data_IF_989395301090
#
_entry.id   IF_989395301090
#
_cell.length_a   1.000
_cell.length_b   1.000
_cell.length_c   1.000
_cell.angle_alpha   90.00
_cell.angle_beta   90.00
_cell.angle_gamma   90.00
#
_symmetry.space_group_name_H-M   'P 1'
#
loop_
_entity.id
_entity.type
_entity.pdbx_description
1 polymer ?
#
# COMPACT_ATOMS: atom_id res chain seq x y z
N UNK A 1 6.92 26.03 3.77
CA UNK A 1 6.11 25.12 3.15
C UNK A 1 6.89 23.89 2.97
N UNK A 2 6.25 22.51 3.20
CA UNK A 2 7.07 21.21 3.05
C UNK A 2 7.06 20.86 1.32
N UNK A 3 8.09 20.62 0.86
CA UNK A 3 8.33 20.12 -0.16
C UNK A 3 7.52 18.27 -0.35
N UNK A 4 7.04 18.24 -1.57
CA UNK A 4 6.17 17.04 -1.67
C UNK A 4 7.47 15.64 -1.97
N UNK A 5 8.54 16.65 -3.20
CA UNK A 5 9.80 15.62 -3.01
C UNK A 5 10.40 14.73 -1.70
N UNK A 6 10.21 15.50 -0.69
CA UNK A 6 10.83 15.00 0.83
C UNK A 6 10.04 14.09 1.33
N UNK A 7 8.63 14.12 0.75
CA UNK A 7 7.78 13.02 1.18
C UNK A 7 8.22 12.14 0.69
N UNK A 8 8.04 12.17 -0.99
CA UNK A 8 8.21 11.08 -1.65
C UNK A 8 9.81 10.04 -1.47
N UNK A 9 11.21 11.41 -1.09
CA UNK A 9 12.19 10.66 -0.22
C UNK A 9 12.02 9.34 0.88
N UNK A 10 11.32 10.23 1.96
CA UNK A 10 11.00 9.11 2.94
C UNK A 10 10.26 7.66 2.93
N UNK A 11 9.36 7.93 1.74
CA UNK A 11 8.50 6.63 1.61
C UNK A 11 9.36 5.90 0.81
N UNK A 12 10.59 6.47 -0.42
CA UNK A 12 11.41 4.99 -1.19
C UNK A 12 12.40 4.63 -0.10
N UNK A 13 12.19 4.50 1.53
CA UNK A 13 13.45 3.66 2.14
C UNK A 13 12.83 2.32 1.90
N UNK A 14 13.45 1.60 2.44
CA UNK A 14 13.71 -0.38 2.42
C UNK A 14 12.27 0.02 3.17
N UNK A 15 12.47 0.04 4.78
CA UNK A 15 11.63 0.36 5.18
C UNK A 15 9.93 0.29 4.67
N UNK A 16 9.90 1.57 4.39
CA UNK A 16 8.50 2.36 3.97
C UNK A 16 8.13 1.40 3.11
N UNK A 17 8.85 1.02 1.92
CA UNK A 17 9.04 -0.19 0.94
C UNK A 17 8.08 -1.50 1.27
N UNK A 18 8.84 -2.49 2.35
CA UNK A 18 8.61 -3.40 3.20
C UNK A 18 7.43 -3.37 4.03
N UNK A 19 7.06 -1.62 4.44
CA UNK A 19 5.65 -1.52 5.03
C UNK A 19 4.39 -1.55 4.04
N UNK A 20 4.39 -1.27 2.70
CA UNK A 20 3.52 -0.75 1.75
C UNK A 20 3.15 -2.08 1.20
N UNK A 21 4.52 -2.95 0.89
CA UNK A 21 4.44 -4.33 0.29
C UNK A 21 3.68 -5.40 1.31
N UNK A 22 4.18 -5.05 2.60
CA UNK A 22 3.03 -6.49 3.42
C UNK A 22 1.66 -5.85 3.65
N UNK A 23 1.35 -4.62 3.18
CA UNK A 23 -0.25 -4.45 3.70
C UNK A 23 -1.02 -4.74 1.85
N UNK A 24 -0.65 -4.26 0.74
CA UNK A 24 -0.31 -4.71 -0.26
C UNK A 24 -0.82 -6.46 -0.19
N UNK A 25 -0.02 -7.22 0.45
CA UNK A 25 0.06 -8.63 -0.09
C UNK A 25 -0.86 -9.08 0.92
N UNK A 26 -1.30 -8.66 2.25
CA UNK A 26 -2.46 -8.93 2.74
C UNK A 26 -3.71 -8.95 2.42
N UNK A 27 -3.99 -7.70 1.74
CA UNK A 27 -5.48 -6.94 1.10
C UNK A 27 -5.39 -8.13 -0.11
N UNK A 28 -4.78 -8.94 -0.64
CA UNK A 28 -4.43 -9.88 -2.12
C UNK A 28 -4.41 -11.08 -1.04
N UNK A 29 -4.46 -11.94 -0.25
CA UNK A 29 -4.65 -12.86 0.32
C UNK A 29 -5.93 -13.05 0.82
N UNK A 30 -6.73 -11.98 0.97
CA UNK A 30 -7.68 -12.44 1.11
C UNK A 30 -9.00 -12.73 0.00
N UNK A 31 -8.13 -12.99 -1.21
CA UNK A 31 -9.31 -13.40 -2.51
C UNK A 31 -8.15 -14.62 -2.95
N UNK A 32 -6.86 -15.48 -1.96
CA UNK A 32 -5.81 -16.26 -2.61
C UNK A 32 -6.78 -17.49 -2.19
N UNK A 33 -6.87 -18.64 -3.11
CA UNK A 33 -7.32 -19.63 -2.52
C UNK A 33 -6.33 -20.33 -1.60
N UNK A 34 -6.24 -21.89 -0.87
CA UNK A 34 -5.02 -22.54 -0.78
C UNK A 34 -3.81 -22.74 -1.63
N UNK A 35 -4.12 -22.63 -2.06
CA UNK A 35 -2.79 -22.92 -3.35
C UNK A 35 -2.25 -21.19 -3.90
N UNK A 36 -2.21 -20.19 -2.97
CA UNK A 36 -2.35 -18.82 -3.03
C UNK A 36 -2.67 -18.25 -4.67
N UNK A 37 -3.64 -18.88 -4.97
CA UNK A 37 -4.07 -18.33 -6.98
C UNK A 37 -5.41 -17.43 -6.51
N UNK A 38 -5.39 -16.49 -7.54
CA UNK A 38 -6.65 -15.98 -7.14
C UNK A 38 -7.67 -16.17 -8.67
N UNK A 39 -8.32 -16.41 -8.21
CA UNK A 39 -9.49 -16.98 -9.54
C UNK A 39 -9.61 -15.29 -10.77
N UNK A 40 -9.88 -16.00 -11.95
CA UNK A 40 -9.84 -15.04 -12.61
C UNK A 40 -10.61 -14.17 -12.73
N UNK A 41 -12.44 -14.02 -12.33
CA UNK A 41 -13.02 -13.28 -11.85
C UNK A 41 -13.06 -12.88 -10.95
N UNK A 42 -12.14 -12.57 -10.04
CA UNK A 42 -11.80 -12.27 -8.59
C UNK A 42 -10.24 -11.54 -8.68
N UNK A 43 -9.82 -11.45 -10.29
CA UNK A 43 -8.52 -10.79 -10.48
C UNK A 43 -8.87 -9.27 -10.31
N UNK A 44 -9.43 -8.61 -11.12
CA UNK A 44 -9.71 -6.75 -11.09
C UNK A 44 -10.65 -6.53 -9.31
N UNK A 45 -10.90 -7.46 -8.64
CA UNK A 45 -11.34 -6.84 -7.29
C UNK A 45 -10.40 -6.85 -6.33
N UNK A 46 -9.19 -8.08 -6.80
CA UNK A 46 -7.91 -8.41 -5.83
C UNK A 46 -7.37 -6.82 -6.05
N UNK A 47 -7.44 -6.67 -7.16
CA UNK A 47 -5.73 -5.37 -7.82
C UNK A 47 -6.62 -3.98 -6.99
N UNK A 48 -8.17 -4.18 -6.89
CA UNK A 48 -9.05 -2.92 -6.35
C UNK A 48 -8.68 -2.50 -5.09
N UNK A 49 -8.53 -3.56 -4.60
CA UNK A 49 -8.61 -3.87 -2.95
C UNK A 49 -6.66 -3.61 -2.40
N UNK A 50 -6.40 -4.20 -3.44
CA UNK A 50 -4.80 -3.94 -2.71
C UNK A 50 -4.50 -2.57 -3.32
N UNK A 51 -5.16 -1.69 -4.25
CA UNK A 51 -4.65 -0.53 -4.90
C UNK A 51 -5.17 0.25 -3.66
N UNK A 52 -6.33 -0.16 -3.15
CA UNK A 52 -7.13 1.08 -1.84
C UNK A 52 -6.50 0.84 -1.02
N UNK A 53 -5.74 -0.66 -0.25
CA UNK A 53 -5.34 -0.22 1.05
C UNK A 53 -3.59 -0.05 1.36
N UNK A 54 -2.74 0.15 -0.09
CA UNK A 54 -1.35 0.92 0.08
C UNK A 54 -2.01 2.27 -0.55
N UNK A 55 -3.11 2.53 -1.22
CA UNK A 55 -3.58 4.12 -1.44
C UNK A 55 -3.65 4.79 0.10
N UNK A 56 -4.35 4.26 1.34
CA UNK A 56 -4.72 4.65 2.40
C UNK A 56 -3.77 4.45 3.30
N UNK A 57 -2.53 3.52 3.05
CA UNK A 57 -1.17 3.99 3.78
C UNK A 57 -0.75 4.94 3.60
N UNK A 58 -0.56 4.84 1.97
CA UNK A 58 0.04 5.78 1.29
C UNK A 58 -0.31 7.53 2.38
N UNK A 59 -1.37 7.60 2.03
CA UNK A 59 -2.54 8.50 3.24
C UNK A 59 -2.22 9.23 4.27
N UNK A 60 -2.19 8.03 5.00
CA UNK A 60 -1.76 8.00 6.35
C UNK A 60 -0.19 8.48 6.50
N UNK A 61 0.59 8.18 5.84
CA UNK A 61 2.06 8.62 6.51
C UNK A 61 1.86 9.74 5.71
N UNK A 62 1.37 10.14 4.61
CA UNK A 62 1.60 11.54 4.05
C UNK A 62 1.16 12.79 5.02
N UNK A 63 -0.23 12.11 6.27
CA UNK A 63 -0.71 12.93 6.86
C UNK A 63 0.09 13.14 8.04
N UNK A 64 0.55 11.94 8.37
CA UNK A 64 2.03 12.00 9.46
C UNK A 64 2.95 13.13 9.50
N UNK A 65 2.92 12.81 8.36
CA UNK A 65 4.23 13.57 7.56
C UNK A 65 4.10 15.35 7.75
N UNK A 66 3.14 15.11 7.05
CA UNK A 66 2.51 17.02 7.65
C UNK A 66 2.57 17.63 8.58
N UNK A 67 2.06 16.75 9.35
CA UNK A 67 1.72 16.87 11.07
C UNK A 67 2.83 17.17 11.91
N UNK A 68 3.79 16.02 11.97
CA UNK A 68 4.66 15.99 12.93
C UNK A 68 5.70 16.78 12.81
N UNK A 69 6.25 18.34 12.37
CA UNK A 69 6.66 19.00 12.16
C UNK A 69 5.69 20.80 13.15
#
# INVERSE_FOLDING_TARGET
MKDFNEFLDLVDTDEKQEEISKITLKALEQYMDSEGRIKREEIDSAFLSASKASSLLMLKLYHQWVFEQ
#
